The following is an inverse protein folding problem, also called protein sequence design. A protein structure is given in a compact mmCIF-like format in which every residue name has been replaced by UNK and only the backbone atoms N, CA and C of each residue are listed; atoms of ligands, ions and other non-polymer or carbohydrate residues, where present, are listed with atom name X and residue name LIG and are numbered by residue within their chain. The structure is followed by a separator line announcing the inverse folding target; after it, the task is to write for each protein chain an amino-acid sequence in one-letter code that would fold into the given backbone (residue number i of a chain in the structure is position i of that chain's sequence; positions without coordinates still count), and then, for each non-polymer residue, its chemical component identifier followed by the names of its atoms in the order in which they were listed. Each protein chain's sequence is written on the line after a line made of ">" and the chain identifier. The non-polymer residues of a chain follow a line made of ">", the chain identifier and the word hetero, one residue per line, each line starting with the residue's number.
data_IF_732543584727
#
_entry.id   IF_732543584727
#
_cell.length_a   1.000
_cell.length_b   1.000
_cell.length_c   1.000
_cell.angle_alpha   90.00
_cell.angle_beta   90.00
_cell.angle_gamma   90.00
#
_symmetry.space_group_name_H-M   'P 1'
#
loop_
_entity.id
_entity.type
_entity.pdbx_description
1 polymer ?
#
# COMPACT_ATOMS: atom_id res chain seq x y z
N UNK A 1 14.42 64.65 -58.10
CA UNK A 1 14.04 63.85 -58.99
C UNK A 1 13.19 62.62 -58.29
N UNK A 2 12.70 62.19 -59.12
CA UNK A 2 11.78 61.32 -58.61
C UNK A 2 11.37 60.01 -57.89
N UNK A 3 10.62 59.18 -57.54
CA UNK A 3 9.37 58.47 -58.46
C UNK A 3 8.79 57.85 -56.77
N UNK A 4 7.34 58.44 -56.95
CA UNK A 4 6.39 57.53 -56.69
C UNK A 4 6.37 56.64 -56.99
N UNK A 5 5.59 55.28 -55.58
CA UNK A 5 5.25 54.17 -56.19
C UNK A 5 4.07 53.99 -54.62
N UNK A 6 2.94 54.34 -54.77
CA UNK A 6 1.41 53.71 -55.05
C UNK A 6 1.00 52.37 -54.03
N UNK A 7 0.45 52.96 -52.83
CA UNK A 7 -0.54 52.48 -52.52
C UNK A 7 -1.84 52.04 -52.80
N UNK A 8 -2.31 50.90 -52.97
CA UNK A 8 -3.60 51.02 -52.70
C UNK A 8 -4.39 50.01 -51.57
N UNK A 9 -5.65 50.91 -51.01
CA UNK A 9 -6.53 50.46 -49.96
C UNK A 9 -7.45 49.16 -50.81
N UNK A 10 -7.66 48.16 -50.06
CA UNK A 10 -8.91 48.06 -49.39
C UNK A 10 -9.53 47.16 -48.46
N UNK A 11 -10.26 47.44 -47.31
CA UNK A 11 -11.72 45.92 -47.20
C UNK A 11 -10.93 45.86 -45.91
N UNK A 12 -11.95 46.33 -44.49
CA UNK A 12 -12.23 46.22 -43.60
C UNK A 12 -12.98 44.33 -43.54
N UNK A 13 -12.58 43.82 -42.45
CA UNK A 13 -13.33 43.39 -42.10
C UNK A 13 -12.56 42.82 -40.00
N UNK A 14 -14.03 43.43 -39.22
CA UNK A 14 -14.00 43.48 -38.04
C UNK A 14 -14.12 41.62 -37.89
N UNK A 15 -13.45 40.67 -36.79
CA UNK A 15 -14.18 39.93 -36.07
C UNK A 15 -12.48 39.35 -35.21
N UNK A 16 -12.84 39.31 -34.08
CA UNK A 16 -13.75 38.79 -32.99
C UNK A 16 -12.77 37.91 -32.34
N UNK A 17 -13.03 37.70 -30.76
CA UNK A 17 -12.74 36.99 -29.21
C UNK A 17 -11.70 36.46 -29.11
N UNK A 18 -10.73 37.01 -28.23
CA UNK A 18 -10.24 36.32 -27.04
C UNK A 18 -9.87 34.72 -26.86
N UNK A 19 -8.53 34.54 -26.90
CA UNK A 19 -8.22 33.57 -25.69
C UNK A 19 -7.77 32.13 -25.99
N UNK A 20 -7.23 31.67 -26.24
CA UNK A 20 -6.93 30.38 -25.76
C UNK A 20 -4.90 29.91 -25.61
N UNK A 21 -5.22 30.39 -24.58
CA UNK A 21 -3.84 30.00 -23.23
C UNK A 21 -3.75 28.31 -23.75
N UNK A 22 -2.57 27.49 -23.82
CA UNK A 22 -3.15 26.21 -23.76
C UNK A 22 -2.96 25.54 -22.54
N UNK A 23 -4.12 25.07 -22.26
CA UNK A 23 -4.55 24.52 -21.04
C UNK A 23 -3.47 22.93 -20.87
N UNK A 24 -2.40 23.27 -20.34
CA UNK A 24 -1.80 22.63 -19.54
C UNK A 24 -2.63 21.39 -19.21
N UNK A 25 -2.14 19.88 -19.70
CA UNK A 25 -2.75 18.75 -19.30
C UNK A 25 -2.29 18.78 -17.71
N UNK A 26 -3.04 18.81 -16.80
CA UNK A 26 -2.69 18.09 -15.34
C UNK A 26 -2.27 16.81 -15.67
N UNK A 27 -0.76 16.77 -15.65
CA UNK A 27 -0.51 15.02 -15.54
C UNK A 27 -1.11 14.45 -14.33
N UNK A 28 -2.25 13.49 -14.47
CA UNK A 28 -2.85 12.23 -13.56
C UNK A 28 -1.39 11.77 -12.95
N UNK A 29 -1.43 12.28 -11.75
CA UNK A 29 -0.17 12.00 -10.66
C UNK A 29 -0.85 10.63 -10.16
N UNK A 30 -0.85 9.47 -10.70
CA UNK A 30 -1.61 7.91 -10.72
C UNK A 30 -0.70 8.15 -8.99
N UNK A 31 -0.96 8.30 -8.16
CA UNK A 31 -0.03 8.04 -7.13
C UNK A 31 0.00 6.12 -6.86
N UNK A 32 1.14 6.23 -7.30
CA UNK A 32 1.45 4.68 -7.29
C UNK A 32 1.63 4.03 -5.75
N UNK A 33 0.62 3.36 -5.91
CA UNK A 33 0.33 2.66 -3.89
C UNK A 33 1.10 1.36 -4.63
N UNK A 34 1.61 1.15 -3.44
CA UNK A 34 2.74 -1.07 -4.17
C UNK A 34 0.78 -1.67 -3.94
N UNK A 35 1.32 -2.51 -5.03
CA UNK A 35 0.56 -3.81 -5.18
C UNK A 35 0.97 -4.56 -4.46
N UNK A 36 0.08 -5.75 -3.88
CA UNK A 36 0.55 -6.38 -2.74
C UNK A 36 -0.40 -8.07 -3.27
N UNK A 37 0.06 -9.20 -2.80
CA UNK A 37 -0.32 -10.29 -2.73
C UNK A 37 -0.82 -10.70 -1.51
N UNK A 38 -1.45 -12.20 -1.77
CA UNK A 38 -1.60 -12.09 0.08
C UNK A 38 -0.66 -13.51 -0.20
N UNK A 39 0.34 -13.43 0.89
CA UNK A 39 0.80 -14.69 1.67
C UNK A 39 0.38 -15.58 2.02
N UNK A 40 0.35 -16.69 1.91
CA UNK A 40 -0.69 -18.37 1.76
C UNK A 40 0.15 -18.69 3.21
N UNK A 41 2.32 -18.53 3.70
CA UNK A 41 2.62 -19.27 4.81
C UNK A 41 2.18 -18.41 5.98
N UNK A 42 2.30 -16.82 5.71
CA UNK A 42 1.60 -15.98 6.92
C UNK A 42 -0.08 -16.33 7.29
N UNK A 43 -1.08 -16.58 6.41
CA UNK A 43 -2.63 -17.42 6.65
C UNK A 43 -1.87 -18.41 7.39
N UNK A 44 -1.28 -19.54 7.46
CA UNK A 44 -0.70 -20.72 7.55
C UNK A 44 -0.57 -20.61 9.27
N UNK A 45 0.68 -19.62 8.55
CA UNK A 45 1.28 -19.54 10.34
C UNK A 45 0.33 -18.42 11.26
N UNK A 46 -0.64 -17.58 10.89
CA UNK A 46 -1.63 -16.93 11.68
C UNK A 46 -2.45 -18.42 12.55
N UNK A 47 -2.84 -19.45 11.34
CA UNK A 47 -4.17 -20.05 11.65
C UNK A 47 -3.29 -21.22 13.09
N UNK A 48 -2.06 -21.27 12.84
CA UNK A 48 -1.01 -22.38 14.10
C UNK A 48 -1.12 -21.91 14.71
N UNK A 49 -0.94 -20.51 14.57
CA UNK A 49 -0.55 -19.82 16.31
C UNK A 49 -2.33 -19.70 17.11
N UNK A 50 -2.99 -19.45 15.97
CA UNK A 50 -4.56 -19.51 16.91
C UNK A 50 -4.92 -20.54 17.62
N UNK A 51 -4.50 -21.89 16.69
CA UNK A 51 -5.01 -23.55 16.78
C UNK A 51 -3.92 -23.60 18.21
N UNK A 52 -2.88 -22.91 18.62
CA UNK A 52 -1.95 -23.19 20.04
C UNK A 52 -2.19 -22.80 20.57
N UNK A 53 -3.20 -21.60 20.29
CA UNK A 53 -3.34 -20.45 21.53
C UNK A 53 -2.29 -19.37 21.89
N UNK A 54 -1.54 -19.15 20.70
CA UNK A 54 -0.71 -18.09 21.21
C UNK A 54 -0.99 -16.84 20.65
N UNK A 55 -1.91 -16.10 21.15
CA UNK A 55 -2.35 -14.92 20.87
C UNK A 55 -2.51 -13.93 22.19
N UNK A 56 -2.87 -13.04 21.62
CA UNK A 56 -3.31 -11.80 22.59
C UNK A 56 -4.81 -11.04 21.74
N UNK A 57 -5.52 -11.58 23.17
CA UNK A 57 -7.39 -10.54 22.25
C UNK A 57 -7.00 -9.33 22.91
N UNK A 58 -6.27 -8.84 23.74
CA UNK A 58 -6.73 -7.27 23.76
C UNK A 58 -5.22 -7.12 24.53
N UNK A 59 -4.88 -5.79 23.12
CA UNK A 59 -3.69 -4.81 23.21
C UNK A 59 -4.00 -3.63 22.50
N UNK A 60 -2.98 -2.56 22.84
CA UNK A 60 -3.23 -1.30 21.41
C UNK A 60 -2.20 -1.85 20.64
N UNK A 61 -2.33 -1.60 19.31
CA UNK A 61 -1.67 -1.83 18.46
C UNK A 61 -0.14 -1.05 18.10
N UNK A 62 -0.78 0.36 18.51
CA UNK A 62 0.59 1.44 18.27
C UNK A 62 1.71 0.98 19.43
N UNK A 63 1.59 -0.07 20.67
CA UNK A 63 2.19 -0.36 21.76
C UNK A 63 3.15 -1.77 21.46
N UNK A 64 2.55 -2.35 20.62
CA UNK A 64 2.67 -4.00 20.39
C UNK A 64 3.28 -4.12 18.95
N UNK A 65 3.11 -3.55 18.13
CA UNK A 65 3.24 -3.49 16.44
C UNK A 65 4.63 -3.44 16.68
N UNK A 66 5.52 -4.39 16.25
CA UNK A 66 7.04 -4.33 16.07
C UNK A 66 7.79 -2.61 15.38
N UNK A 67 8.59 -2.24 16.03
CA UNK A 67 9.68 -1.19 16.13
C UNK A 67 10.30 -2.29 14.71
N UNK A 68 11.52 -1.15 14.21
CA UNK A 68 12.61 -1.47 13.44
C UNK A 68 13.58 -2.43 14.35
N UNK A 69 13.67 -2.02 15.52
CA UNK A 69 14.96 -3.04 16.41
C UNK A 69 14.46 -4.19 16.22
N UNK A 70 13.17 -4.64 16.86
CA UNK A 70 12.61 -5.78 16.90
C UNK A 70 12.49 -6.86 15.73
N UNK A 71 12.41 -5.90 14.79
CA UNK A 71 12.29 -6.44 13.57
C UNK A 71 13.54 -6.88 13.19
N UNK A 72 14.23 -6.07 13.04
CA UNK A 72 15.98 -6.60 13.19
C UNK A 72 16.79 -7.57 14.15
N UNK A 73 16.22 -7.26 15.54
CA UNK A 73 16.51 -8.39 15.97
C UNK A 73 15.76 -9.87 15.84
N UNK A 74 14.65 -9.74 15.34
CA UNK A 74 14.12 -11.34 14.88
C UNK A 74 15.19 -11.92 13.87
N UNK A 75 15.10 -10.72 12.94
CA UNK A 75 16.03 -10.94 11.20
C UNK A 75 17.42 -11.80 12.03
N UNK A 76 17.87 -11.71 12.78
CA UNK A 76 18.94 -12.18 13.26
C UNK A 76 19.55 -13.34 13.62
N UNK A 77 18.22 -13.93 14.01
CA UNK A 77 17.97 -15.45 15.06
C UNK A 77 16.91 -16.18 13.54
N UNK A 78 16.14 -15.21 12.71
CA UNK A 78 15.59 -16.27 12.05
C UNK A 78 15.64 -16.06 10.20
N UNK A 79 15.24 -16.96 9.67
CA UNK A 79 15.24 -16.61 8.28
C UNK A 79 14.34 -15.59 7.43
N UNK A 80 14.32 -15.23 6.42
CA UNK A 80 13.56 -14.03 5.63
C UNK A 80 11.89 -15.32 5.31
N UNK A 81 11.92 -16.36 5.49
CA UNK A 81 10.83 -17.26 5.58
C UNK A 81 9.64 -16.80 7.00
N UNK A 82 10.76 -17.58 8.18
CA UNK A 82 9.95 -17.13 9.25
C UNK A 82 9.72 -15.59 9.60
N UNK A 83 10.09 -14.48 8.94
CA UNK A 83 9.86 -12.91 8.99
C UNK A 83 8.78 -12.74 7.98
N UNK A 84 8.60 -13.31 7.11
CA UNK A 84 7.81 -13.26 5.92
C UNK A 84 6.32 -14.04 6.60
N UNK A 85 6.33 -15.18 7.32
CA UNK A 85 5.51 -15.89 7.44
C UNK A 85 4.21 -14.73 8.89
N UNK A 86 4.79 -13.49 9.28
CA UNK A 86 4.47 -12.27 9.70
C UNK A 86 3.51 -11.56 9.43
N UNK A 87 3.80 -11.40 7.72
CA UNK A 87 3.27 -10.45 6.86
C UNK A 87 2.01 -11.23 5.72
N UNK A 88 0.56 -11.13 6.43
CA UNK A 88 0.06 -11.32 4.96
C UNK A 88 0.17 -10.73 3.74
N UNK A 89 0.75 -9.66 3.01
CA UNK A 89 0.93 -9.23 2.12
C UNK A 89 2.02 -9.03 1.51
N UNK A 90 2.37 -9.25 0.29
CA UNK A 90 3.65 -9.67 -0.33
C UNK A 90 3.71 -8.20 -1.58
N UNK A 91 4.67 -7.36 -1.38
CA UNK A 91 4.76 -6.42 -2.35
C UNK A 91 5.27 -6.69 -3.68
N UNK A 92 4.49 -6.77 -4.97
CA UNK A 92 5.25 -7.66 -5.90
C UNK A 92 6.05 -6.52 -6.39
N UNK A 93 7.12 -6.93 -7.33
CA UNK A 93 8.08 -6.30 -7.57
C UNK A 93 9.07 -6.11 -6.44
N UNK A 94 9.21 -6.48 -5.05
CA UNK A 94 10.17 -6.23 -4.27
C UNK A 94 11.03 -7.31 -3.90
N UNK A 95 12.38 -7.26 -3.73
CA UNK A 95 13.19 -8.84 -3.63
C UNK A 95 12.66 -9.03 -2.41
N UNK A 96 12.92 -10.58 -2.57
CA UNK A 96 12.15 -11.63 -1.46
C UNK A 96 12.83 -11.60 -0.38
N UNK A 97 14.40 -11.23 -0.04
CA UNK A 97 15.26 -10.92 1.11
C UNK A 97 15.39 -9.36 1.79
N UNK A 98 13.79 -9.02 1.78
CA UNK A 98 13.72 -7.38 2.32
C UNK A 98 12.83 -7.54 2.87
N UNK A 99 13.27 -6.35 3.63
CA UNK A 99 11.66 -6.06 4.94
C UNK A 99 10.49 -5.21 3.81
N UNK A 100 11.14 -4.52 2.63
CA UNK A 100 10.28 -3.88 1.78
C UNK A 100 9.48 -5.18 0.80
N UNK A 101 9.41 -5.97 0.99
CA UNK A 101 9.20 -7.57 0.59
C UNK A 101 7.24 -7.83 0.86
N UNK A 102 7.61 -7.38 2.44
CA UNK A 102 7.06 -8.19 3.64
C UNK A 102 6.10 -6.73 3.80
N UNK A 103 4.43 -6.92 4.16
CA UNK A 103 3.18 -5.45 4.36
C UNK A 103 2.70 -6.41 5.76
N UNK A 104 1.90 -5.47 6.21
CA UNK A 104 1.01 -5.99 7.14
C UNK A 104 1.08 -6.74 8.26
N UNK A 105 2.11 -6.38 9.07
CA UNK A 105 2.44 -7.41 10.29
C UNK A 105 0.92 -8.00 11.02
N UNK A 106 0.59 -8.72 11.81
CA UNK A 106 -0.26 -8.84 12.82
C UNK A 106 0.09 -9.63 14.13
N UNK A 107 1.63 -9.74 14.56
CA UNK A 107 2.03 -9.89 15.93
C UNK A 107 2.99 -9.09 15.80
N UNK A 108 3.46 -9.66 17.55
CA UNK A 108 4.78 -8.99 17.87
C UNK A 108 6.38 -10.03 17.85
N UNK A 109 6.35 -10.98 16.64
CA UNK A 109 7.11 -11.57 16.45
C UNK A 109 6.93 -12.71 17.45
N UNK A 110 6.24 -13.03 18.19
CA UNK A 110 6.18 -14.03 19.47
C UNK A 110 4.53 -14.72 19.52
N UNK A 111 3.90 -13.66 19.46
CA UNK A 111 2.47 -13.92 19.41
C UNK A 111 1.71 -12.93 18.44
N UNK A 112 0.59 -13.87 17.91
CA UNK A 112 -0.51 -13.28 17.41
C UNK A 112 -1.47 -11.82 18.10
N UNK A 113 -1.23 -10.55 17.60
CA UNK A 113 -2.74 -10.01 17.91
C UNK A 113 -3.63 -9.75 17.81
N UNK A 114 -4.65 -9.88 18.66
CA UNK A 114 -6.54 -9.86 17.53
C UNK A 114 -6.49 -8.07 17.19
N UNK A 115 -5.50 -7.39 17.23
CA UNK A 115 -5.86 -6.25 17.17
C UNK A 115 -4.41 -5.83 15.99
N UNK A 116 -3.77 -6.94 15.68
CA UNK A 116 -2.70 -6.96 14.57
C UNK A 116 -3.58 -7.41 13.62
N UNK A 117 -4.26 -8.55 13.44
CA UNK A 117 -5.35 -8.48 12.40
C UNK A 117 -6.39 -7.52 12.56
N UNK A 118 -6.95 -6.77 13.20
CA UNK A 118 -7.68 -5.21 13.00
C UNK A 118 -7.14 -4.53 12.49
N UNK A 119 -5.94 -4.25 12.43
CA UNK A 119 -4.37 -3.36 11.75
C UNK A 119 -4.68 -3.42 9.82
N UNK A 120 -4.56 -5.02 9.79
CA UNK A 120 -3.94 -5.52 8.98
C UNK A 120 -5.64 -5.36 7.77
N UNK A 121 -6.79 -5.66 8.26
CA UNK A 121 -7.97 -5.39 7.59
C UNK A 121 -7.93 -3.71 7.24
N UNK A 122 -8.04 -2.68 8.08
CA UNK A 122 -7.96 -1.50 8.03
C UNK A 122 -7.30 -1.25 7.26
N UNK A 123 -5.61 -1.49 7.41
CA UNK A 123 -4.97 -0.66 6.21
C UNK A 123 -5.23 -1.11 4.85
N UNK A 124 -5.44 -2.79 4.89
CA UNK A 124 -5.50 -3.01 3.41
C UNK A 124 -6.50 -2.55 2.42
N UNK A 125 -7.55 -2.39 3.50
CA UNK A 125 -8.90 -1.33 3.07
C UNK A 125 -8.57 -0.55 2.76
N UNK A 126 -7.46 0.62 3.40
CA UNK A 126 -7.62 2.05 2.79
C UNK A 126 -7.05 2.54 1.85
N UNK A 127 -5.77 0.96 1.03
CA UNK A 127 -5.36 0.95 0.28
C UNK A 127 -6.16 0.49 -1.27
N UNK A 128 -7.22 -0.56 -1.12
CA UNK A 128 -8.04 -0.91 -1.81
C UNK A 128 -7.33 -2.33 -2.30
N UNK A 129 -6.73 -2.96 -1.48
CA UNK A 129 -5.64 -4.37 -0.87
C UNK A 129 -6.94 -5.20 -1.10
N UNK A 130 -7.69 -5.60 -1.49
CA UNK A 130 -9.26 -6.59 -1.55
C UNK A 130 -9.01 -7.69 -0.95
N UNK A 131 -7.61 -8.03 -1.56
CA UNK A 131 -7.21 -10.04 -0.98
C UNK A 131 -6.66 -10.08 -0.28
N UNK A 132 -5.75 -9.28 0.50
CA UNK A 132 -4.89 -9.06 1.78
C UNK A 132 -5.88 -8.99 2.78
N UNK A 133 -6.94 -8.11 2.78
CA UNK A 133 -7.91 -7.62 3.37
C UNK A 133 -9.22 -8.64 3.96
N UNK A 134 -9.48 -9.37 2.62
CA UNK A 134 -10.61 -11.01 2.84
C UNK A 134 -9.31 -11.92 4.02
N UNK A 135 -8.05 -12.03 3.35
CA UNK A 135 -6.93 -12.79 4.29
C UNK A 135 -7.15 -12.51 5.45
N UNK A 136 -6.78 -11.38 5.75
CA UNK A 136 -6.81 -11.00 7.42
C UNK A 136 -8.21 -10.83 8.34
N UNK A 137 -9.08 -10.50 7.35
CA UNK A 137 -10.68 -10.73 7.98
C UNK A 137 -11.17 -11.87 7.92
N UNK A 138 -10.94 -13.08 7.64
CA UNK A 138 -10.64 -14.44 7.85
C UNK A 138 -10.47 -15.28 9.07
N UNK A 139 -8.92 -14.55 8.92
CA UNK A 139 -8.29 -14.72 10.11
C UNK A 139 -8.69 -14.15 11.61
N UNK A 140 -9.23 -13.16 11.59
CA UNK A 140 -9.55 -12.71 12.54
C UNK A 140 -11.21 -12.81 12.84
N UNK A 141 -11.90 -13.84 11.73
CA UNK A 141 -13.47 -14.08 12.21
C UNK A 141 -12.95 -15.43 12.57
N UNK A 142 -11.58 -16.33 11.85
CA UNK A 142 -11.14 -17.53 12.20
C UNK A 142 -10.71 -17.77 14.18
N UNK A 143 -10.31 -16.52 14.64
CA UNK A 143 -9.92 -16.30 15.94
C UNK A 143 -10.58 -15.73 17.19
N UNK A 144 -11.87 -15.06 16.20
CA UNK A 144 -12.91 -14.89 17.50
C UNK A 144 -14.02 -15.74 17.27
N UNK A 145 -13.88 -16.82 16.53
CA UNK A 145 -14.52 -18.42 16.85
C UNK A 145 -14.16 -19.24 17.82
N UNK A 146 -13.08 -18.68 18.88
CA UNK A 146 -12.26 -19.96 19.67
C UNK A 146 -12.74 -19.67 21.20
#
# INVERSE_FOLDING_TARGET
>A
MPQRHTQPDVTRTTFLAATDSPRTAREDRIVLVAEYTVNPDAVEHARHLIDKKQYVLRSRWNEVSPAADAENGYLERHSWAEYGAWHPGLTVGANDETKARHGFVYGDFRRLHRMGLIACVYRASEWGHKDVELAAHDLLQYLDGR
#
